data_IF_369125804929
#
_entry.id   IF_369125804929
#
_cell.length_a   1.000
_cell.length_b   1.000
_cell.length_c   1.000
_cell.angle_alpha   90.00
_cell.angle_beta   90.00
_cell.angle_gamma   90.00
#
_symmetry.space_group_name_H-M   'P 1'
#
loop_
_entity.id
_entity.type
_entity.pdbx_description
1 polymer ?
#
# COMPACT_ATOMS: atom_id res chain seq x y z
N UNK A 1 17.86 14.81 -3.62
CA UNK A 1 18.67 14.72 -3.78
C UNK A 1 20.04 13.76 -3.10
N UNK A 2 20.74 14.86 -2.45
CA UNK A 2 21.48 13.84 -1.43
C UNK A 2 20.98 12.36 -0.45
N UNK A 3 19.92 12.63 -0.49
CA UNK A 3 19.18 11.45 0.89
C UNK A 3 18.72 10.47 0.25
N UNK A 4 18.43 10.10 -0.98
CA UNK A 4 18.36 9.42 -1.68
C UNK A 4 19.42 8.65 -2.20
N UNK A 5 20.30 9.87 -2.94
CA UNK A 5 21.45 8.48 -3.34
C UNK A 5 22.15 8.17 -2.06
N UNK A 6 22.67 8.36 -0.34
CA UNK A 6 23.09 8.08 0.19
C UNK A 6 22.35 6.40 0.96
N UNK A 7 20.77 6.53 0.70
CA UNK A 7 20.33 5.59 0.87
C UNK A 7 20.23 4.41 0.02
N UNK A 8 20.36 4.77 -1.13
CA UNK A 8 20.96 3.99 -2.28
C UNK A 8 22.10 3.22 -2.13
N UNK A 9 23.16 3.95 -1.52
CA UNK A 9 24.57 3.14 -1.63
C UNK A 9 24.59 2.49 -0.29
N UNK A 10 23.42 2.68 0.57
CA UNK A 10 22.99 2.08 2.18
C UNK A 10 22.33 0.70 1.64
N UNK A 11 21.59 0.69 0.55
CA UNK A 11 20.53 -0.75 -0.07
C UNK A 11 21.77 -1.49 -0.69
N UNK A 12 22.90 -0.99 -1.61
CA UNK A 12 23.84 -1.41 -2.44
C UNK A 12 24.31 -2.11 -1.69
N UNK A 13 25.16 -1.61 -0.74
CA UNK A 13 26.90 -2.16 0.24
C UNK A 13 25.87 -2.84 1.43
N UNK A 14 24.57 -2.83 2.04
CA UNK A 14 24.57 -3.30 2.74
C UNK A 14 23.86 -5.04 2.03
N UNK A 15 23.48 -4.96 1.11
CA UNK A 15 22.97 -5.85 0.48
C UNK A 15 24.50 -7.28 0.22
N UNK A 16 25.10 -6.10 -0.72
CA UNK A 16 26.25 -6.63 -0.88
C UNK A 16 27.39 -7.59 0.05
N UNK A 17 27.27 -6.64 1.67
CA UNK A 17 27.43 -7.11 2.83
C UNK A 17 26.90 -8.56 2.65
N UNK A 18 26.01 -8.73 2.93
CA UNK A 18 25.14 -9.48 3.47
C UNK A 18 25.43 -10.63 2.59
N UNK A 19 25.41 -11.21 1.06
CA UNK A 19 25.51 -11.64 0.21
C UNK A 19 27.21 -12.22 0.19
N UNK A 20 28.29 -11.29 0.53
CA UNK A 20 29.28 -11.65 1.28
C UNK A 20 29.69 -12.88 2.18
N UNK A 21 28.51 -12.31 3.23
CA UNK A 21 28.84 -13.13 4.98
C UNK A 21 27.99 -14.21 4.45
N UNK A 22 27.54 -14.86 3.58
CA UNK A 22 26.67 -15.93 3.17
C UNK A 22 27.22 -16.96 2.16
N UNK A 23 27.93 -16.06 1.25
CA UNK A 23 28.80 -17.09 0.90
C UNK A 23 29.95 -17.39 1.66
N UNK A 24 30.85 -17.18 2.40
CA UNK A 24 31.91 -17.48 3.35
C UNK A 24 31.47 -18.56 3.77
N UNK A 25 29.88 -18.97 4.26
CA UNK A 25 29.42 -20.17 4.74
C UNK A 25 29.07 -20.69 4.01
N UNK A 26 28.96 -20.99 3.02
CA UNK A 26 28.76 -21.67 1.95
C UNK A 26 27.76 -21.45 1.76
N UNK A 27 26.76 -20.58 1.22
CA UNK A 27 25.42 -20.12 0.88
C UNK A 27 25.54 -19.31 -0.23
N UNK A 28 24.54 -19.30 -1.13
CA UNK A 28 24.20 -18.61 -2.20
C UNK A 28 23.31 -17.74 -1.88
N UNK A 29 23.15 -16.24 -1.79
CA UNK A 29 22.04 -15.60 -1.73
C UNK A 29 22.14 -14.68 -2.90
N UNK A 30 20.74 -14.91 -3.91
CA UNK A 30 20.55 -13.85 -5.23
C UNK A 30 19.16 -13.17 -4.86
N UNK A 31 20.02 -12.27 -3.68
CA UNK A 31 18.48 -10.83 -3.41
C UNK A 31 18.60 -9.69 -2.92
N UNK A 32 17.71 -9.17 -3.12
CA UNK A 32 17.70 -7.54 -2.91
C UNK A 32 17.33 -7.09 -1.73
N UNK A 33 17.75 -6.66 -0.63
CA UNK A 33 16.79 -6.05 0.27
C UNK A 33 16.35 -4.99 -0.12
N UNK A 34 15.18 -4.59 -0.58
CA UNK A 34 14.60 -3.27 -0.85
C UNK A 34 13.99 -2.25 0.16
N UNK A 35 14.87 -2.20 1.14
CA UNK A 35 14.65 -0.98 2.13
C UNK A 35 15.67 -1.30 2.75
N UNK A 36 16.29 0.82 2.46
CA UNK A 36 17.59 0.89 3.30
C UNK A 36 17.44 0.54 4.82
N UNK A 37 16.34 0.39 5.57
CA UNK A 37 16.29 0.48 6.86
C UNK A 37 17.05 -1.38 7.18
N UNK A 38 16.33 -2.31 6.34
CA UNK A 38 16.50 -3.63 6.92
C UNK A 38 18.66 -3.57 5.89
N UNK A 39 18.74 -3.24 4.90
CA UNK A 39 20.24 -3.16 4.97
C UNK A 39 21.20 -2.41 5.79
N UNK A 40 21.03 -1.76 6.60
CA UNK A 40 21.45 -1.09 7.62
C UNK A 40 21.75 -2.24 8.54
N UNK A 41 20.40 -2.39 9.27
CA UNK A 41 20.62 -3.60 10.41
C UNK A 41 20.77 -5.04 10.05
N UNK A 42 20.19 -5.69 8.83
CA UNK A 42 20.50 -6.89 8.85
C UNK A 42 22.10 -7.42 9.11
N UNK A 43 22.75 -6.49 8.27
CA UNK A 43 24.24 -7.42 8.23
C UNK A 43 24.95 -7.36 9.66
N UNK A 44 24.46 -6.19 9.99
CA UNK A 44 25.48 -6.22 11.43
C UNK A 44 25.11 -7.19 12.40
N UNK A 45 23.93 -7.51 12.38
CA UNK A 45 23.08 -8.55 13.09
C UNK A 45 23.27 -10.28 12.69
N UNK A 46 23.57 -10.19 11.02
CA UNK A 46 23.98 -11.62 10.88
C UNK A 46 25.60 -11.81 11.02
N UNK A 47 26.04 -10.72 10.95
CA UNK A 47 27.41 -10.61 11.33
C UNK A 47 27.86 -10.81 12.21
N UNK A 48 26.67 -10.58 14.06
CA UNK A 48 27.26 -11.28 15.08
C UNK A 48 26.81 -12.50 15.38
N UNK A 49 25.47 -12.90 14.65
CA UNK A 49 25.16 -15.01 14.63
C UNK A 49 26.37 -15.44 14.39
N UNK A 50 27.21 -15.28 12.62
CA UNK A 50 28.60 -15.89 12.46
C UNK A 50 29.34 -15.64 13.45
N UNK A 51 29.67 -14.40 13.85
CA UNK A 51 31.44 -14.52 14.67
C UNK A 51 31.16 -14.50 15.92
N UNK A 52 30.36 -14.78 16.66
CA UNK A 52 30.15 -14.69 18.07
C UNK A 52 28.88 -16.15 18.78
N UNK A 53 29.91 -17.44 19.25
CA UNK A 53 28.36 -18.14 19.83
C UNK A 53 27.65 -18.05 20.52
N UNK A 54 26.44 -18.03 20.37
CA UNK A 54 25.36 -18.43 21.00
C UNK A 54 24.96 -16.47 20.67
N UNK A 55 25.30 -15.86 19.96
CA UNK A 55 24.52 -14.59 19.77
C UNK A 55 23.23 -14.28 19.49
N UNK A 56 22.61 -15.40 18.85
CA UNK A 56 21.23 -15.62 18.40
C UNK A 56 20.26 -15.61 20.28
N UNK A 57 20.87 -16.02 21.30
CA UNK A 57 20.50 -15.88 22.55
C UNK A 57 20.45 -14.81 23.18
N UNK A 58 21.20 -13.97 22.87
CA UNK A 58 20.95 -12.09 23.59
C UNK A 58 20.18 -11.62 22.64
N UNK A 59 19.95 -11.88 20.82
CA UNK A 59 19.12 -10.56 20.59
C UNK A 59 17.73 -11.68 20.83
N UNK A 60 17.23 -13.10 21.05
CA UNK A 60 16.11 -13.22 21.90
C UNK A 60 15.79 -12.75 23.15
N UNK A 61 16.90 -12.63 24.52
CA UNK A 61 16.44 -12.70 25.19
C UNK A 61 16.64 -10.94 25.40
N UNK A 62 17.03 -9.83 24.41
CA UNK A 62 16.57 -8.67 24.15
C UNK A 62 15.38 -8.16 23.80
N UNK A 63 14.92 -9.51 22.82
CA UNK A 63 13.51 -9.29 22.22
C UNK A 63 12.68 -9.71 23.32
N UNK A 64 12.46 -10.71 24.13
CA UNK A 64 12.02 -10.80 24.93
C UNK A 64 11.34 -9.88 25.97
N UNK A 65 12.89 -8.97 26.34
CA UNK A 65 12.56 -7.64 27.65
C UNK A 65 11.67 -6.62 27.40
N UNK A 66 12.27 -6.53 25.84
CA UNK A 66 11.44 -5.60 25.02
C UNK A 66 10.53 -5.63 24.97
N UNK A 67 9.66 -7.11 24.52
CA UNK A 67 8.68 -7.02 24.72
C UNK A 67 7.70 -7.19 25.68
N UNK A 68 8.19 -7.45 26.88
CA UNK A 68 7.79 -7.74 28.31
C UNK A 68 7.26 -6.09 27.83
N UNK A 69 7.96 -5.21 28.31
CA UNK A 69 7.65 -3.74 28.36
C UNK A 69 6.80 -3.16 27.42
N UNK A 70 6.86 -4.00 25.70
CA UNK A 70 6.44 -3.04 25.19
C UNK A 70 4.86 -3.47 25.40
N UNK A 71 4.51 -5.03 25.78
CA UNK A 71 3.53 -5.72 26.08
C UNK A 71 2.78 -4.84 27.48
N UNK A 72 3.25 -4.21 28.41
CA UNK A 72 2.69 -3.51 29.23
C UNK A 72 2.07 -1.87 28.69
N UNK A 73 2.54 -1.27 27.62
CA UNK A 73 2.22 -0.52 27.50
C UNK A 73 1.50 -0.70 26.31
N UNK A 74 0.88 -1.51 25.40
CA UNK A 74 0.26 -1.71 24.34
C UNK A 74 -1.31 -1.95 25.33
N UNK A 75 -1.23 -3.03 26.55
CA UNK A 75 -2.38 -3.23 27.39
C UNK A 75 -3.09 -1.86 27.69
N UNK A 76 -1.67 -1.00 28.33
CA UNK A 76 -2.32 0.24 28.91
C UNK A 76 -3.08 1.35 27.59
N UNK A 77 -1.91 1.71 26.33
CA UNK A 77 -3.26 1.87 24.86
C UNK A 77 -4.55 0.94 24.89
N UNK A 78 -4.83 -0.19 24.87
CA UNK A 78 -6.01 -1.18 24.44
C UNK A 78 -6.64 -0.69 25.63
N UNK A 79 -6.59 -0.43 26.88
CA UNK A 79 -7.47 -0.22 27.81
C UNK A 79 -7.65 1.46 27.52
N UNK A 80 -6.92 2.52 26.98
CA UNK A 80 -7.52 3.52 26.60
C UNK A 80 -8.06 3.79 25.72
N UNK A 81 -7.93 3.05 24.48
CA UNK A 81 -8.65 2.44 22.96
C UNK A 81 -10.41 2.51 23.65
N UNK A 82 -10.68 1.22 24.53
CA UNK A 82 -11.36 0.52 25.17
C UNK A 82 -12.32 1.68 25.91
N UNK A 83 -11.67 2.29 26.66
CA UNK A 83 -12.51 3.56 27.68
C UNK A 83 -12.71 4.65 26.92
N UNK A 84 -12.40 4.60 25.20
CA UNK A 84 -12.71 5.99 24.60
C UNK A 84 -14.04 4.87 23.38
N UNK A 85 -13.68 3.93 23.63
CA UNK A 85 -14.91 3.30 22.78
C UNK A 85 -14.56 2.73 21.26
N UNK A 86 -12.90 2.94 21.25
CA UNK A 86 -12.71 3.01 20.10
C UNK A 86 -11.86 1.75 19.68
N UNK A 87 -11.67 1.00 18.39
CA UNK A 87 -10.15 -0.15 18.84
C UNK A 87 -8.87 0.67 18.99
N UNK A 88 -7.52 -0.06 19.02
CA UNK A 88 -6.29 0.63 19.29
C UNK A 88 -5.76 1.13 17.91
N UNK A 89 -6.36 0.35 16.56
CA UNK A 89 -5.71 0.72 15.47
C UNK A 89 -6.60 2.69 15.19
N UNK A 90 -7.35 2.41 15.31
CA UNK A 90 -8.09 3.94 15.50
C UNK A 90 -8.27 4.87 16.97
N UNK A 91 -7.30 4.66 17.83
CA UNK A 91 -6.40 5.66 18.12
C UNK A 91 -5.45 5.88 17.61
N UNK A 92 -4.45 5.05 17.08
CA UNK A 92 -3.17 5.31 16.43
C UNK A 92 -3.58 5.98 14.80
N UNK A 93 -4.85 6.04 14.58
CA UNK A 93 -5.03 6.96 13.17
C UNK A 93 -5.54 6.34 12.36
N UNK A 94 -4.82 4.86 12.36
CA UNK A 94 -5.31 4.09 11.56
C UNK A 94 -6.93 3.41 11.42
N UNK A 95 -7.26 3.46 10.38
CA UNK A 95 -8.90 3.04 10.25
C UNK A 95 -10.22 4.02 10.49
N UNK A 96 -9.46 4.79 10.80
CA UNK A 96 -10.92 6.62 10.67
C UNK A 96 -11.40 6.16 9.91
N UNK A 97 -11.78 5.77 8.70
CA UNK A 97 -12.32 5.41 7.72
C UNK A 97 -13.03 3.88 7.76
N UNK A 98 -13.22 2.90 8.86
CA UNK A 98 -13.48 1.78 8.47
C UNK A 98 -14.72 1.58 9.95
N UNK A 99 -14.73 2.94 10.28
CA UNK A 99 -16.13 2.46 11.53
C UNK A 99 -17.12 2.18 10.17
N UNK A 100 -18.05 1.08 10.20
CA UNK A 100 -18.96 0.58 9.22
C UNK A 100 -18.61 -0.30 7.90
N UNK A 101 -17.95 -1.39 7.90
CA UNK A 101 -18.54 -2.92 7.57
C UNK A 101 -16.92 -3.71 7.46
N UNK A 102 -17.10 -4.85 7.94
CA UNK A 102 -16.83 -6.11 7.95
C UNK A 102 -17.62 -6.71 8.99
N UNK A 103 -18.91 -7.43 8.49
CA UNK A 103 -18.53 -8.79 7.95
C UNK A 103 -20.04 -9.42 7.02
N UNK A 104 -19.97 -9.10 5.99
CA UNK A 104 -20.90 -9.19 4.89
C UNK A 104 -20.45 -9.47 3.20
N UNK A 105 -18.93 -9.37 3.06
CA UNK A 105 -18.07 -10.00 1.91
C UNK A 105 -18.62 -11.36 1.75
N UNK A 106 -18.74 -11.76 2.37
CA UNK A 106 -19.21 -12.99 1.31
C UNK A 106 -21.12 -13.04 0.90
N UNK A 107 -22.25 -12.14 1.65
CA UNK A 107 -22.91 -12.84 1.10
C UNK A 107 -23.66 -11.75 0.14
N UNK A 108 -22.71 -10.39 -0.15
CA UNK A 108 -22.74 -9.43 -1.19
C UNK A 108 -22.88 -10.11 -2.50
N UNK A 109 -21.88 -10.86 -2.56
CA UNK A 109 -21.51 -11.51 -3.78
C UNK A 109 -22.83 -12.30 -4.57
N UNK A 110 -23.57 -12.62 -3.48
CA UNK A 110 -24.66 -13.47 -4.39
C UNK A 110 -26.02 -12.66 -4.55
N UNK A 111 -26.39 -11.29 -3.89
CA UNK A 111 -27.10 -10.25 -4.13
C UNK A 111 -26.78 -9.39 -5.26
N UNK A 112 -25.88 -9.44 -5.43
CA UNK A 112 -25.08 -7.97 -6.55
C UNK A 112 -25.35 -9.00 -7.97
N UNK A 113 -26.11 -10.19 -8.25
CA UNK A 113 -26.24 -10.95 -9.55
C UNK A 113 -27.97 -10.74 -9.74
N UNK A 114 -28.39 -10.68 -8.70
CA UNK A 114 -30.14 -10.57 -9.03
C UNK A 114 -30.07 -8.97 -9.37
N UNK A 115 -29.32 -8.03 -9.01
CA UNK A 115 -29.71 -6.28 -9.00
C UNK A 115 -29.02 -6.01 -10.04
N UNK A 116 -28.54 -6.39 -11.24
CA UNK A 116 -28.14 -6.44 -12.30
C UNK A 116 -29.09 -5.73 -13.52
N UNK A 117 -30.32 -5.91 -13.19
CA UNK A 117 -31.61 -5.85 -14.18
C UNK A 117 -31.79 -4.17 -14.43
N UNK A 118 -31.21 -3.71 -13.37
CA UNK A 118 -31.53 -1.75 -13.80
C UNK A 118 -30.29 -0.98 -13.75
N UNK A 119 -29.64 -1.07 -15.05
CA UNK A 119 -28.97 0.09 -15.52
C UNK A 119 -28.05 0.90 -14.97
N UNK A 120 -26.73 0.51 -14.60
CA UNK A 120 -25.12 1.44 -15.19
C UNK A 120 -23.74 0.33 -15.52
N UNK A 121 -23.12 0.78 -16.56
CA UNK A 121 -22.18 -0.61 -16.51
C UNK A 121 -20.92 0.26 -15.66
N UNK A 122 -20.58 -0.99 -14.66
CA UNK A 122 -19.66 -0.49 -14.16
C UNK A 122 -17.93 0.30 -14.09
N UNK A 123 -17.58 1.46 -14.18
CA UNK A 123 -16.97 2.16 -14.46
C UNK A 123 -15.67 1.50 -14.10
N UNK A 124 -14.59 1.47 -15.10
CA UNK A 124 -13.18 1.00 -15.02
C UNK A 124 -12.21 1.87 -14.80
N UNK A 125 -11.18 1.93 -13.44
CA UNK A 125 -10.31 3.38 -13.27
C UNK A 125 -9.26 2.16 -13.24
N UNK A 126 -7.80 2.84 -13.04
CA UNK A 126 -6.75 2.33 -12.87
C UNK A 126 -5.79 3.76 -12.25
N UNK A 127 -5.52 2.80 -11.16
CA UNK A 127 -4.68 3.35 -10.48
C UNK A 127 -3.09 3.40 -10.83
N UNK A 128 -2.43 4.59 -11.26
CA UNK A 128 -1.05 4.40 -11.34
C UNK A 128 -0.10 5.53 -10.76
N UNK A 129 1.14 4.67 -9.98
CA UNK A 129 2.07 5.14 -9.48
C UNK A 129 2.85 4.80 -9.57
N UNK A 130 3.84 5.84 -9.58
CA UNK A 130 5.52 6.38 -10.14
C UNK A 130 6.21 4.89 -10.73
N UNK A 131 6.72 4.16 -9.35
CA UNK A 131 7.83 3.15 -9.27
C UNK A 131 6.97 2.20 -8.30
N UNK A 132 5.81 1.77 -7.50
CA UNK A 132 5.69 1.30 -6.45
C UNK A 132 4.16 0.09 -7.44
N UNK A 133 3.94 -1.58 -7.20
CA UNK A 133 3.07 -2.25 -7.20
C UNK A 133 1.87 -1.92 -5.71
N UNK A 134 3.00 -1.36 -4.87
CA UNK A 134 2.36 -1.60 -3.39
C UNK A 134 1.49 0.07 -3.45
N UNK A 135 1.83 1.22 -3.73
CA UNK A 135 1.05 2.34 -3.97
C UNK A 135 0.56 2.43 -4.19
N UNK A 136 0.12 2.03 -5.81
CA UNK A 136 -0.45 1.81 -6.74
C UNK A 136 -1.98 1.17 -6.09
N UNK A 137 -1.75 0.02 -5.15
CA UNK A 137 -2.74 -1.08 -4.77
C UNK A 137 -3.54 -0.25 -3.32
N UNK A 138 -2.59 0.43 -2.85
CA UNK A 138 -3.38 1.30 -1.62
C UNK A 138 -4.42 2.39 -1.96
N UNK A 139 -3.52 3.00 -3.41
CA UNK A 139 -5.18 3.94 -3.89
C UNK A 139 -6.17 3.36 -4.20
N UNK A 140 -5.89 1.88 -5.41
CA UNK A 140 -7.02 1.02 -5.70
C UNK A 140 -8.04 0.95 -4.45
N UNK A 141 -7.32 0.53 -2.98
CA UNK A 141 -8.08 0.26 -2.41
C UNK A 141 -8.62 1.17 -1.65
N UNK A 142 -8.25 2.09 -1.71
CA UNK A 142 -9.04 3.72 -1.20
C UNK A 142 -9.75 3.98 -2.08
N UNK A 143 -9.83 4.41 -2.89
CA UNK A 143 -10.91 4.63 -3.94
C UNK A 143 -11.51 3.83 -3.98
N UNK A 144 -11.45 2.57 -4.04
CA UNK A 144 -12.46 1.20 -4.54
C UNK A 144 -13.59 1.44 -2.88
N UNK A 145 -12.87 1.89 -1.78
CA UNK A 145 -13.66 1.78 -0.32
C UNK A 145 -14.71 3.57 -0.59
N UNK A 146 -14.11 4.59 -0.98
CA UNK A 146 -14.56 5.46 -1.29
C UNK A 146 -15.99 5.62 -2.20
N UNK A 147 -15.46 4.80 -3.62
CA UNK A 147 -16.98 4.44 -4.79
C UNK A 147 -18.18 3.29 -3.95
N UNK A 148 -17.41 2.17 -3.28
CA UNK A 148 -18.56 1.39 -2.90
C UNK A 148 -19.37 1.57 -1.59
N UNK A 149 -19.07 2.77 -0.88
CA UNK A 149 -19.87 3.49 0.17
C UNK A 149 -20.82 4.31 -0.54
N UNK A 150 -20.85 4.78 -1.53
CA UNK A 150 -21.56 5.60 -2.33
C UNK A 150 -22.72 4.85 -3.55
N UNK A 151 -22.05 3.18 -3.41
CA UNK A 151 -22.39 2.02 -4.39
C UNK A 151 -22.59 2.28 -5.59
N UNK A 152 -21.64 3.22 -6.23
CA UNK A 152 -21.36 3.06 -7.86
C UNK A 152 -20.10 1.96 -7.93
N UNK A 153 -20.54 1.32 -8.88
CA UNK A 153 -20.17 0.14 -9.57
C UNK A 153 -19.09 0.58 -10.29
N UNK A 154 -17.77 0.10 -9.86
CA UNK A 154 -16.47 0.06 -10.03
C UNK A 154 -15.79 -1.58 -10.20
N UNK A 155 -14.88 -1.35 -11.47
CA UNK A 155 -13.97 -2.22 -11.56
C UNK A 155 -12.90 -1.47 -11.40
N UNK A 156 -11.66 -2.24 -10.59
CA UNK A 156 -10.21 -1.27 -10.31
C UNK A 156 -9.42 -1.70 -10.79
N UNK A 157 -8.23 -1.12 -11.66
CA UNK A 157 -6.86 -2.25 -11.62
C UNK A 157 -5.70 -1.18 -10.97
N UNK A 158 -4.68 -1.32 -10.75
CA UNK A 158 -3.45 -0.79 -10.86
C UNK A 158 -2.19 -1.13 -10.78
N UNK A 159 -1.36 -0.29 -11.65
CA UNK A 159 -0.11 -0.83 -12.24
C UNK A 159 0.87 0.37 -12.02
N UNK A 160 2.25 0.07 -12.36
CA UNK A 160 3.25 1.33 -12.73
C UNK A 160 3.23 2.24 -13.79
N UNK A 161 3.67 2.96 -13.47
CA UNK A 161 3.71 4.58 -14.64
C UNK A 161 4.29 3.65 -16.36
N UNK A 162 5.17 2.71 -16.22
CA UNK A 162 6.04 1.87 -16.96
C UNK A 162 4.62 0.99 -17.62
N UNK A 163 3.35 0.95 -16.97
CA UNK A 163 3.08 -0.56 -17.56
C UNK A 163 1.46 0.04 -17.95
N UNK A 164 0.82 1.41 -17.80
CA UNK A 164 -0.31 1.64 -17.86
C UNK A 164 -0.42 1.81 -19.60
N UNK A 165 -0.10 2.17 -20.08
CA UNK A 165 -0.06 1.59 -21.70
C UNK A 165 -1.02 0.64 -22.11
N UNK A 166 0.00 -0.90 -21.64
CA UNK A 166 -0.90 -2.01 -22.01
C UNK A 166 -1.82 -2.20 -21.32
N UNK A 167 -2.68 -1.60 -20.19
CA UNK A 167 -3.99 -1.36 -20.09
C UNK A 167 -4.80 -0.32 -20.09
N UNK A 168 -3.88 0.36 -21.06
CA UNK A 168 -5.34 1.61 -21.57
C UNK A 168 -6.52 1.14 -22.06
N UNK A 169 -6.72 0.02 -22.99
CA UNK A 169 -7.95 -0.63 -23.63
C UNK A 169 -8.85 -1.05 -22.89
N UNK A 170 -8.53 -0.97 -21.61
CA UNK A 170 -9.75 -2.18 -20.49
C UNK A 170 -10.01 -0.86 -19.46
N UNK A 171 -9.70 0.34 -19.87
CA UNK A 171 -9.73 1.26 -18.73
C UNK A 171 -10.87 2.87 -19.33
N UNK A 172 -11.26 3.15 -18.34
CA UNK A 172 -11.97 4.74 -18.59
C UNK A 172 -11.45 6.02 -18.15
N UNK A 173 -11.24 5.84 -17.00
CA UNK A 173 -10.67 6.42 -15.99
C UNK A 173 -9.15 6.14 -15.24
N UNK A 174 -8.14 6.96 -15.66
CA UNK A 174 -6.90 6.92 -14.97
C UNK A 174 -6.83 7.62 -13.51
N UNK A 175 -6.21 7.43 -12.59
CA UNK A 175 -6.21 8.02 -11.30
C UNK A 175 -4.67 8.05 -10.75
N UNK A 176 -3.79 9.05 -10.88
CA UNK A 176 -2.30 9.59 -10.67
C UNK A 176 -2.26 10.24 -9.99
N UNK A 177 -0.63 10.46 -9.73
CA UNK A 177 -0.18 11.67 -8.54
C UNK A 177 -0.51 12.78 -9.89
N UNK A 178 -0.73 14.29 -9.20
CA UNK A 178 -0.43 15.23 -10.07
C UNK A 178 0.70 15.47 -11.14
N UNK A 179 1.92 14.74 -10.21
CA UNK A 179 3.52 15.10 -10.67
C UNK A 179 3.94 14.45 -12.15
N UNK A 180 2.67 13.30 -11.85
CA UNK A 180 2.90 12.17 -13.01
C UNK A 180 1.71 12.37 -14.10
N UNK A 181 0.41 12.90 -13.66
CA UNK A 181 -0.43 13.00 -14.84
C UNK A 181 -0.25 13.36 -15.97
N UNK A 182 0.87 14.48 -16.03
CA UNK A 182 1.51 15.07 -17.29
C UNK A 182 2.16 14.01 -18.03
N UNK A 183 2.39 13.11 -17.68
CA UNK A 183 3.38 11.86 -18.54
C UNK A 183 2.84 11.61 -19.04
N UNK A 184 1.44 10.88 -18.87
CA UNK A 184 0.10 10.27 -18.95
C UNK A 184 -0.91 10.61 -20.08
N UNK A 185 -0.70 9.99 -21.42
CA UNK A 185 -0.96 10.23 -22.59
C UNK A 185 -2.19 9.30 -22.81
N UNK A 186 -3.49 9.82 -22.92
CA UNK A 186 -4.58 9.09 -23.32
C UNK A 186 -4.88 9.25 -24.10
N UNK A 187 -5.67 8.14 -25.19
CA UNK A 187 -6.96 8.58 -26.34
C UNK A 187 -8.03 9.20 -25.81
N UNK A 188 -8.29 9.97 -26.63
CA UNK A 188 -9.66 11.04 -27.17
C UNK A 188 -10.67 9.62 -26.79
N UNK A 189 -11.58 10.39 -25.43
CA UNK A 189 -12.43 9.42 -24.99
C UNK A 189 -11.93 8.93 -23.59
N UNK A 190 -10.72 8.73 -22.93
CA UNK A 190 -10.48 8.78 -21.62
C UNK A 190 -10.35 9.80 -20.71
N UNK A 191 -10.41 9.81 -19.13
CA UNK A 191 -10.09 10.98 -18.77
C UNK A 191 -8.73 10.68 -17.48
N UNK A 192 -7.97 11.77 -17.31
CA UNK A 192 -6.75 11.28 -16.29
C UNK A 192 -7.40 12.33 -15.17
N UNK A 193 -7.14 11.98 -13.73
CA UNK A 193 -7.46 12.92 -12.90
C UNK A 193 -5.82 12.74 -12.24
N UNK A 194 -5.90 14.04 -11.96
CA UNK A 194 -4.25 14.79 -10.90
C UNK A 194 -4.35 14.59 -9.67
N UNK A 195 -4.76 13.76 -8.66
CA UNK A 195 -4.66 14.34 -7.28
C UNK A 195 -3.52 14.33 -7.02
N UNK A 196 -3.29 15.17 -5.57
CA UNK A 196 -2.84 15.51 -4.42
C UNK A 196 -2.16 14.47 -3.48
N UNK A 197 -3.58 14.29 -2.96
CA UNK A 197 -3.43 13.23 -1.81
C UNK A 197 -4.08 12.18 -2.16
N UNK A 198 -3.23 11.23 -2.79
CA UNK A 198 -3.49 10.16 -3.21
C UNK A 198 -3.91 8.72 -2.20
N UNK A 199 -3.89 9.22 -1.06
CA UNK A 199 -4.55 8.35 0.38
C UNK A 199 -5.79 9.18 0.50
N UNK A 200 -6.38 9.57 0.56
CA UNK A 200 -7.16 10.94 1.01
C UNK A 200 -8.05 10.96 -0.02
N UNK A 201 -9.38 10.00 -0.33
CA UNK A 201 -10.39 9.74 -1.39
C UNK A 201 -11.29 10.83 -0.95
N UNK A 202 -11.77 11.61 0.33
CA UNK A 202 -12.49 12.60 0.20
C UNK A 202 -11.53 14.17 -0.12
N UNK A 203 -10.11 14.01 -0.80
CA UNK A 203 -9.64 15.43 -1.10
C UNK A 203 -9.82 15.36 -2.65
N UNK A 204 -10.43 14.64 -3.57
CA UNK A 204 -10.57 14.18 -4.48
C UNK A 204 -11.53 13.41 -5.02
N UNK A 205 -12.22 12.83 -4.36
CA UNK A 205 -13.59 12.05 -4.62
C UNK A 205 -14.64 12.90 -5.01
N UNK A 206 -15.41 13.77 -5.03
CA UNK A 206 -16.23 14.64 -5.83
C UNK A 206 -15.66 15.02 -7.40
N UNK A 207 -14.52 15.24 -7.16
CA UNK A 207 -14.20 15.24 -8.71
C UNK A 207 -13.79 14.04 -9.64
N UNK A 208 -13.64 12.98 -8.75
CA UNK A 208 -13.60 11.49 -9.31
C UNK A 208 -15.43 10.83 -9.73
N UNK A 209 -16.26 11.67 -8.76
CA UNK A 209 -17.50 11.18 -8.71
C UNK A 209 -18.04 11.61 -10.26
N UNK A 210 -17.82 13.05 -10.48
CA UNK A 210 -18.23 13.99 -11.27
C UNK A 210 -17.34 13.67 -12.73
N UNK A 211 -16.40 13.47 -12.58
CA UNK A 211 -15.81 12.56 -13.74
C UNK A 211 -16.50 11.45 -14.54
N UNK A 212 -17.16 10.86 -13.17
CA UNK A 212 -17.58 9.39 -13.73
C UNK A 212 -18.66 9.88 -14.22
N UNK A 213 -19.35 10.38 -13.69
CA UNK A 213 -21.06 11.16 -14.44
C UNK A 213 -20.67 11.79 -15.75
N UNK A 214 -19.63 12.42 -16.07
CA UNK A 214 -19.60 13.12 -17.59
C UNK A 214 -19.33 11.54 -18.49
N UNK A 215 -18.39 11.00 -17.98
CA UNK A 215 -18.09 9.70 -18.72
C UNK A 215 -19.75 9.27 -19.21
N UNK A 216 -20.01 8.93 -17.77
CA UNK A 216 -21.73 7.74 -17.97
C UNK A 216 -22.56 8.73 -18.87
N UNK A 217 -22.66 10.15 -19.07
CA UNK A 217 -23.43 10.74 -19.84
C UNK A 217 -22.91 11.23 -21.36
N UNK A 218 -22.01 10.66 -21.63
CA UNK A 218 -21.47 10.39 -23.38
C UNK A 218 -21.73 9.39 -23.76
#
# INVERSE_FOLDING_TARGET
MKICFVMGIIEVLGSAWVIQMLASQGTTFNGWMGMADWALFFPPILQGIISIPGFFFVIVAAAMVYMFFASKQLRAEEAEAAARGITLEQLDGYGLDEVKAEPKAEAVVQQAVENAENSANPIRILAVCGSGQGSSMMMKMKIKGYLDKRGIPNIMDSCALTDYKGKLSEVDIIVSSKHLANEIEVPEGKAVLGVQNMLNPNSFGDELVELINQHNAK
#
